data_IF_911443569222
#
_entry.id   IF_911443569222
#
_cell.length_a   1.000
_cell.length_b   1.000
_cell.length_c   1.000
_cell.angle_alpha   90.00
_cell.angle_beta   90.00
_cell.angle_gamma   90.00
#
_symmetry.space_group_name_H-M   'P 1'
#
loop_
_entity.id
_entity.type
_entity.pdbx_description
1 polymer ?
#
# COMPACT_ATOMS: atom_id res chain seq x y z
N UNK A 1 14.90 -5.09 18.87
CA UNK A 1 15.74 -4.51 18.96
C UNK A 1 16.10 -3.76 17.18
N UNK A 2 15.21 -3.02 17.09
CA UNK A 2 15.67 -2.34 15.61
C UNK A 2 16.52 -2.30 14.84
N UNK A 3 16.57 -3.27 14.14
CA UNK A 3 17.07 -4.36 12.79
C UNK A 3 17.51 -2.87 11.62
N UNK A 4 18.40 -1.55 12.30
CA UNK A 4 18.98 -0.73 11.25
C UNK A 4 19.92 -1.67 10.42
N UNK A 5 20.08 -1.69 9.12
CA UNK A 5 21.13 -2.19 8.52
C UNK A 5 21.98 -0.95 7.75
N UNK A 6 23.15 -0.89 8.26
CA UNK A 6 24.18 0.33 7.59
C UNK A 6 25.13 -0.52 6.62
N UNK A 7 24.88 -0.26 5.41
CA UNK A 7 25.55 -1.33 4.03
C UNK A 7 27.01 -0.80 4.55
N UNK A 8 28.25 -1.87 4.40
CA UNK A 8 29.40 -1.29 4.78
C UNK A 8 30.02 -0.17 3.43
N UNK A 9 30.44 0.85 4.01
CA UNK A 9 30.87 1.66 2.61
C UNK A 9 29.56 2.65 2.42
N UNK A 10 28.92 2.72 2.64
CA UNK A 10 27.55 3.34 2.13
C UNK A 10 27.50 4.71 2.27
N UNK A 11 27.75 5.47 1.43
CA UNK A 11 27.55 6.84 1.68
C UNK A 11 26.69 7.65 0.46
N UNK A 12 25.74 8.32 1.16
CA UNK A 12 24.52 9.32 0.65
C UNK A 12 25.10 10.26 -0.51
N UNK A 13 24.29 9.68 -1.81
CA UNK A 13 24.34 10.24 -2.77
C UNK A 13 24.35 11.77 -3.19
N UNK A 14 23.35 12.23 -2.11
CA UNK A 14 22.46 13.77 -2.00
C UNK A 14 22.90 14.23 -0.51
N UNK A 15 23.33 15.67 -0.59
CA UNK A 15 23.00 16.11 0.72
C UNK A 15 21.89 16.51 1.26
N UNK A 16 21.58 17.06 2.19
CA UNK A 16 20.26 17.27 2.88
C UNK A 16 19.49 18.08 2.29
N UNK A 17 20.25 19.41 1.49
CA UNK A 17 19.39 20.01 1.11
C UNK A 17 18.95 19.44 -0.73
N UNK A 18 19.79 19.00 -1.41
CA UNK A 18 19.56 18.01 -2.61
C UNK A 18 18.36 16.85 -1.84
N UNK A 19 18.12 16.31 -0.83
CA UNK A 19 17.40 15.41 -0.75
C UNK A 19 16.19 16.02 -0.48
N UNK A 20 15.72 16.95 0.86
CA UNK A 20 14.56 17.89 0.69
C UNK A 20 13.64 18.03 -0.72
N UNK A 21 14.66 18.84 -1.54
CA UNK A 21 14.24 19.27 -2.93
C UNK A 21 13.85 18.15 -3.61
N UNK A 22 14.34 16.86 -3.72
CA UNK A 22 14.17 15.73 -4.19
C UNK A 22 12.62 14.78 -3.61
N UNK A 23 12.43 14.88 -2.55
CA UNK A 23 11.10 14.34 -1.78
C UNK A 23 10.17 15.40 -2.46
N UNK A 24 10.15 16.66 -2.08
CA UNK A 24 9.45 17.81 -2.91
C UNK A 24 8.94 17.28 -4.28
N UNK A 25 9.64 17.50 -5.05
CA UNK A 25 9.58 17.11 -6.15
C UNK A 25 8.99 16.11 -7.01
N UNK A 26 9.32 14.61 -5.96
CA UNK A 26 8.83 12.87 -6.19
C UNK A 26 7.31 13.55 -5.78
N UNK A 27 7.06 14.34 -4.40
CA UNK A 27 5.44 14.37 -4.00
C UNK A 27 4.78 15.08 -4.93
N UNK A 28 5.42 16.30 -5.87
CA UNK A 28 4.44 16.91 -6.60
C UNK A 28 4.36 16.26 -7.99
N UNK A 29 5.41 16.26 -8.64
CA UNK A 29 4.92 15.21 -9.94
C UNK A 29 4.26 13.76 -10.01
N UNK A 30 4.70 12.66 -8.59
CA UNK A 30 3.80 11.86 -8.78
C UNK A 30 2.33 11.35 -8.59
N UNK A 31 1.95 13.13 -7.56
CA UNK A 31 0.75 13.13 -7.00
C UNK A 31 0.03 13.14 -8.64
N UNK A 32 0.16 14.31 -9.13
CA UNK A 32 0.15 14.99 -10.11
C UNK A 32 -0.19 13.70 -11.46
N UNK A 33 0.84 12.77 -11.48
CA UNK A 33 0.68 11.77 -12.72
C UNK A 33 -0.47 10.71 -12.13
N UNK A 34 -0.23 10.54 -10.93
CA UNK A 34 -1.42 9.24 -10.05
C UNK A 34 -3.07 9.84 -10.13
N UNK A 35 -3.15 11.01 -10.03
CA UNK A 35 -4.22 11.97 -9.89
C UNK A 35 -5.25 11.82 -11.40
N UNK A 36 -4.25 12.10 -12.20
CA UNK A 36 -4.47 12.17 -13.74
C UNK A 36 -4.80 10.37 -14.45
N UNK A 37 -3.77 9.80 -14.22
CA UNK A 37 -3.89 8.67 -14.29
C UNK A 37 -5.50 7.53 -13.74
N UNK A 38 -5.56 8.06 -12.62
CA UNK A 38 -7.05 7.45 -11.80
C UNK A 38 -7.85 8.26 -12.02
N UNK A 39 -7.90 9.24 -12.59
CA UNK A 39 -8.83 10.64 -12.35
C UNK A 39 -9.26 10.99 -11.10
N UNK A 40 -8.30 11.24 -9.74
CA UNK A 40 -8.74 11.25 -9.05
C UNK A 40 -8.60 12.87 -8.65
N UNK A 41 -9.48 13.28 -7.72
CA UNK A 41 -10.15 14.39 -6.90
C UNK A 41 -9.13 14.34 -5.73
N UNK A 42 -7.98 15.47 -5.56
CA UNK A 42 -7.64 15.66 -3.99
C UNK A 42 -8.50 16.05 -3.17
N UNK A 43 -8.60 15.20 -1.93
CA UNK A 43 -9.40 15.92 -0.31
C UNK A 43 -8.63 15.64 0.81
N UNK A 44 -9.07 16.61 1.73
CA UNK A 44 -8.68 16.95 3.03
C UNK A 44 -8.78 15.56 3.74
N UNK A 45 -7.92 15.09 4.33
CA UNK A 45 -8.00 14.01 5.57
C UNK A 45 -8.01 14.21 6.79
N UNK A 46 -8.72 13.83 7.87
CA UNK A 46 -8.40 13.88 9.18
C UNK A 46 -6.93 13.34 9.87
N UNK A 47 -6.35 13.67 10.13
CA UNK A 47 -4.99 13.51 10.68
C UNK A 47 -5.58 12.59 12.27
N UNK A 48 -6.86 12.97 12.73
CA UNK A 48 -7.36 12.04 14.03
C UNK A 48 -9.13 12.29 13.94
N UNK A 49 -9.30 11.06 14.79
CA UNK A 49 -10.61 11.07 14.34
C UNK A 49 -11.31 10.52 15.84
N UNK A 50 -12.70 10.59 16.21
CA UNK A 50 -13.34 10.21 17.75
C UNK A 50 -13.07 8.84 17.64
N UNK A 51 -12.97 8.56 18.59
CA UNK A 51 -12.49 7.03 19.36
C UNK A 51 -13.97 6.87 19.26
N UNK A 52 -13.95 5.04 18.95
CA UNK A 52 -15.52 4.18 18.52
C UNK A 52 -15.95 4.70 17.25
N UNK A 53 -16.05 5.52 16.99
CA UNK A 53 -16.70 5.92 15.43
C UNK A 53 -16.21 5.09 14.47
N UNK A 54 -15.14 3.84 14.46
CA UNK A 54 -15.21 3.17 13.47
C UNK A 54 -14.70 3.19 12.46
N UNK A 55 -13.79 4.60 12.28
CA UNK A 55 -13.19 4.77 11.60
C UNK A 55 -11.94 4.85 11.04
N UNK A 56 -11.23 4.62 12.18
CA UNK A 56 -10.07 4.30 12.52
C UNK A 56 -9.48 3.05 11.89
N UNK A 57 -8.97 2.69 11.68
CA UNK A 57 -8.11 1.66 10.86
C UNK A 57 -7.47 0.50 12.28
N UNK A 58 -7.43 -0.17 12.97
CA UNK A 58 -7.42 -1.31 13.68
C UNK A 58 -5.91 -1.86 13.22
N UNK A 59 -5.56 -2.17 11.81
CA UNK A 59 -4.65 -2.71 11.08
C UNK A 59 -4.86 -4.23 11.10
N UNK A 60 -3.98 -5.18 12.03
CA UNK A 60 -4.09 -6.19 12.52
C UNK A 60 -4.77 -6.13 13.64
N UNK A 61 -5.48 -5.80 14.01
CA UNK A 61 -6.50 -5.31 14.96
C UNK A 61 -5.26 -5.89 16.86
N UNK A 62 -4.32 -5.27 16.83
CA UNK A 62 -3.82 -5.58 18.13
C UNK A 62 -2.81 -4.19 18.28
N UNK A 63 -2.89 -3.49 17.07
CA UNK A 63 -1.78 -1.77 17.36
C UNK A 63 -2.60 -0.97 18.27
N UNK A 64 -1.72 -0.27 18.89
CA UNK A 64 -2.41 0.73 19.70
C UNK A 64 -2.52 2.28 19.48
N UNK A 65 -3.48 2.61 19.27
CA UNK A 65 -3.86 4.22 18.61
C UNK A 65 -3.23 4.99 19.46
N UNK A 66 -2.17 5.83 18.95
CA UNK A 66 -1.78 7.40 19.94
C UNK A 66 -3.36 8.13 20.09
N UNK A 67 -3.60 8.32 21.29
CA UNK A 67 -4.85 8.85 22.06
C UNK A 67 -5.05 10.29 22.82
N UNK A 68 -5.68 10.68 22.65
CA UNK A 68 -5.94 12.04 23.46
C UNK A 68 -6.94 13.23 23.94
N UNK A 69 -7.57 13.67 25.09
CA UNK A 69 -8.54 14.12 25.58
C UNK A 69 -9.01 15.53 24.78
N UNK A 70 -10.11 15.38 24.37
CA UNK A 70 -10.56 16.96 23.77
C UNK A 70 -11.31 17.33 24.99
N UNK A 71 -11.01 18.51 25.73
CA UNK A 71 -11.12 19.75 27.01
C UNK A 71 -12.77 19.62 26.11
N UNK A 72 -12.67 21.05 25.09
CA UNK A 72 -14.33 21.22 24.91
C UNK A 72 -15.17 20.70 24.50
N UNK A 73 -15.10 19.16 24.48
CA UNK A 73 -15.70 17.57 24.40
C UNK A 73 -16.07 16.63 25.50
N UNK A 74 -16.22 17.17 26.42
CA UNK A 74 -16.28 16.87 28.00
C UNK A 74 -15.19 15.92 28.15
N UNK A 75 -14.00 15.69 27.94
CA UNK A 75 -12.70 14.82 27.20
C UNK A 75 -12.76 13.63 26.54
N UNK A 76 -13.56 13.44 25.65
CA UNK A 76 -13.91 12.79 24.78
C UNK A 76 -12.39 12.45 23.74
N UNK A 77 -12.29 11.20 23.74
CA UNK A 77 -11.03 10.58 23.18
C UNK A 77 -10.81 11.01 21.61
N UNK A 78 -10.15 11.34 20.78
CA UNK A 78 -9.65 11.29 19.80
C UNK A 78 -8.79 10.38 19.54
N UNK A 79 -8.16 9.77 18.27
CA UNK A 79 -7.31 8.98 18.14
C UNK A 79 -6.74 9.20 17.12
N UNK A 80 -5.09 9.10 16.54
CA UNK A 80 -4.52 10.14 15.58
C UNK A 80 -4.59 8.12 14.70
N UNK A 81 -5.15 8.98 13.13
CA UNK A 81 -5.48 7.23 12.47
C UNK A 81 -4.05 7.05 12.16
N UNK A 82 -4.30 5.53 11.65
CA UNK A 82 -3.35 4.31 11.33
C UNK A 82 -3.57 4.34 9.92
N UNK A 83 -4.28 4.14 9.37
CA UNK A 83 -4.78 4.36 8.22
C UNK A 83 -6.17 5.13 7.87
N UNK A 84 -6.65 5.37 6.58
CA UNK A 84 -7.56 5.91 6.16
C UNK A 84 -8.82 5.24 4.94
N UNK A 85 -8.74 3.59 5.39
CA UNK A 85 -9.39 3.13 4.14
C UNK A 85 -10.91 3.12 4.29
N UNK A 86 -11.26 2.96 5.21
CA UNK A 86 -12.92 3.38 5.83
C UNK A 86 -13.51 5.04 5.76
N UNK A 87 -12.82 5.81 5.83
CA UNK A 87 -12.95 7.13 6.04
C UNK A 87 -12.84 7.60 4.46
N UNK A 88 -11.98 7.06 3.31
CA UNK A 88 -11.81 7.07 1.89
C UNK A 88 -12.83 6.65 1.46
N UNK A 89 -13.92 4.60 1.76
CA UNK A 89 -15.25 4.55 1.35
C UNK A 89 -16.44 5.72 1.83
N UNK A 90 -16.46 5.96 2.91
CA UNK A 90 -17.18 7.16 3.80
C UNK A 90 -17.11 8.28 2.14
N UNK A 91 -15.92 8.63 2.37
CA UNK A 91 -15.59 9.99 2.10
C UNK A 91 -16.12 10.06 0.31
N UNK A 92 -16.07 9.02 -0.46
CA UNK A 92 -16.82 8.59 -1.84
C UNK A 92 -18.30 8.85 -1.72
N UNK A 93 -18.79 8.60 -1.01
CA UNK A 93 -20.19 8.46 -0.94
C UNK A 93 -20.79 9.88 -0.32
N UNK A 94 -20.37 10.44 0.15
CA UNK A 94 -20.28 12.21 0.74
C UNK A 94 -20.08 12.70 0.19
N UNK A 95 -19.52 12.80 -1.25
CA UNK A 95 -19.02 13.68 -2.46
C UNK A 95 -19.54 13.02 -4.00
N UNK A 96 -20.30 12.22 -3.34
CA UNK A 96 -21.23 11.15 -4.89
C UNK A 96 -20.36 11.43 -5.64
N UNK A 97 -18.97 10.97 -5.96
CA UNK A 97 -18.09 10.47 -6.69
C UNK A 97 -18.34 9.27 -7.71
N UNK A 98 -18.95 9.71 -9.11
CA UNK A 98 -19.30 8.83 -9.90
C UNK A 98 -18.44 8.08 -10.28
N UNK A 99 -18.51 6.31 -11.19
CA UNK A 99 -17.67 5.77 -11.08
C UNK A 99 -16.68 5.56 -12.28
N UNK A 100 -15.56 5.23 -12.26
CA UNK A 100 -14.38 5.74 -12.70
C UNK A 100 -13.33 7.03 -12.43
N UNK A 101 -13.75 7.65 -11.13
CA UNK A 101 -13.38 8.92 -10.63
C UNK A 101 -12.57 8.11 -9.38
N UNK A 102 -12.34 9.09 -8.60
CA UNK A 102 -11.74 9.03 -7.33
C UNK A 102 -11.16 9.98 -6.21
N UNK A 103 -11.09 9.70 -5.17
CA UNK A 103 -9.90 10.93 -4.49
C UNK A 103 -8.85 10.13 -3.86
N UNK A 104 -8.11 11.40 -3.73
CA UNK A 104 -6.72 11.21 -2.74
C UNK A 104 -6.24 11.87 -2.09
N UNK A 105 -5.33 11.80 -0.86
CA UNK A 105 -4.69 12.77 -0.37
C UNK A 105 -3.85 12.47 0.51
N UNK A 106 -2.91 13.52 0.81
CA UNK A 106 -1.73 13.31 1.56
C UNK A 106 -2.31 13.02 2.88
N UNK A 107 -1.67 11.94 3.18
CA UNK A 107 -2.01 10.81 4.93
C UNK A 107 -0.77 11.57 5.53
N UNK A 108 -1.02 11.30 6.36
CA UNK A 108 -0.26 11.36 7.86
C UNK A 108 -0.73 10.74 8.96
N UNK A 109 -0.13 9.64 9.41
CA UNK A 109 -0.31 9.06 10.37
C UNK A 109 0.50 8.58 11.37
N UNK A 110 0.25 8.00 12.68
CA UNK A 110 1.47 7.45 13.72
C UNK A 110 0.89 6.12 14.14
N UNK A 111 1.76 5.21 13.84
CA UNK A 111 1.84 3.97 14.19
C UNK A 111 2.92 3.30 15.64
N UNK A 112 2.34 3.67 16.72
CA UNK A 112 2.95 3.43 17.91
C UNK A 112 3.79 1.99 18.31
N UNK A 113 3.36 1.01 17.66
CA UNK A 113 3.17 -0.23 17.70
C UNK A 113 4.73 -1.02 16.56
N UNK A 114 4.39 0.09 15.54
CA UNK A 114 5.26 -0.66 14.42
C UNK A 114 6.91 -0.95 14.73
N UNK A 115 7.09 -1.88 14.27
CA UNK A 115 9.03 -2.31 14.47
C UNK A 115 9.72 -1.77 13.66
N UNK A 116 10.50 -0.70 14.19
CA UNK A 116 11.71 0.44 13.31
C UNK A 116 12.41 -0.48 12.89
N UNK A 117 12.45 -0.24 11.46
CA UNK A 117 13.81 -0.48 10.87
C UNK A 117 14.17 0.26 9.84
N UNK A 118 15.01 0.42 8.60
CA UNK A 118 15.45 0.81 7.36
C UNK A 118 13.81 1.04 6.39
N UNK A 119 13.28 0.84 6.82
CA UNK A 119 11.53 0.93 5.61
C UNK A 119 10.67 1.29 6.52
N UNK A 120 10.48 0.94 7.73
CA UNK A 120 9.52 1.30 8.66
C UNK A 120 9.44 1.97 9.65
N UNK A 121 8.44 2.88 9.73
CA UNK A 121 8.96 4.38 10.94
C UNK A 121 7.48 4.78 11.78
N UNK A 122 7.64 5.57 12.39
CA UNK A 122 6.58 5.31 13.36
C UNK A 122 5.71 6.61 12.73
N UNK A 123 5.83 7.16 12.01
CA UNK A 123 5.47 8.49 11.27
C UNK A 123 5.41 8.14 10.35
N UNK A 124 4.05 8.17 9.36
CA UNK A 124 3.40 7.76 8.01
C UNK A 124 3.27 8.76 7.79
N UNK A 125 4.20 9.12 6.46
CA UNK A 125 3.86 9.89 5.10
C UNK A 125 3.58 9.17 3.61
N UNK A 126 2.05 9.44 3.60
CA UNK A 126 2.10 8.53 2.09
C UNK A 126 0.61 9.18 1.54
N UNK A 127 0.77 9.04 0.28
CA UNK A 127 -0.77 9.31 -0.51
C UNK A 127 -1.55 7.65 -0.49
N UNK A 128 -2.37 8.38 -0.36
CA UNK A 128 -3.29 7.24 -0.31
C UNK A 128 -4.91 7.73 -0.75
N UNK A 129 -5.33 6.75 -1.42
CA UNK A 129 -6.23 6.92 -2.52
C UNK A 129 -7.37 5.91 -2.39
N UNK A 130 -8.81 6.25 -3.04
CA UNK A 130 -9.82 5.34 -3.63
C UNK A 130 -10.42 5.82 -4.74
N UNK A 131 -11.45 4.73 -5.74
CA UNK A 131 -11.31 4.84 -6.31
C UNK A 131 -13.01 3.85 -6.66
N UNK A 132 -14.09 4.61 -7.46
CA UNK A 132 -15.56 4.10 -7.15
C UNK A 132 -15.09 3.28 -8.85
N UNK A 133 -15.77 2.03 -8.94
CA UNK A 133 -15.93 1.21 -10.02
C UNK A 133 -16.84 0.63 -9.90
N UNK A 134 -17.28 0.09 -11.30
CA UNK A 134 -18.20 -1.19 -11.58
C UNK A 134 -18.46 -2.08 -11.04
N UNK A 135 -19.06 -3.39 -10.81
CA UNK A 135 -18.88 -4.29 -10.79
C UNK A 135 -18.60 -5.19 -11.49
N UNK A 136 -18.56 -5.20 -12.49
CA UNK A 136 -18.38 -5.70 -13.56
C UNK A 136 -16.62 -5.89 -13.52
N UNK A 137 -15.86 -4.48 -12.85
CA UNK A 137 -14.51 -4.37 -13.07
C UNK A 137 -13.99 -5.16 -12.19
N UNK A 138 -14.59 -5.80 -10.95
CA UNK A 138 -14.45 -6.52 -10.05
C UNK A 138 -13.72 -7.77 -10.65
N UNK A 139 -12.35 -7.66 -10.88
CA UNK A 139 -11.70 -9.11 -12.20
C UNK A 139 -9.87 -8.25 -11.62
N UNK A 140 -9.52 -9.51 -11.66
CA UNK A 140 -7.66 -9.67 -11.88
C UNK A 140 -6.93 -8.87 -12.98
N UNK A 141 -8.25 -8.53 -14.15
CA UNK A 141 -7.65 -7.98 -15.34
C UNK A 141 -7.67 -6.42 -14.85
N UNK A 142 -8.69 -5.99 -14.65
CA UNK A 142 -8.95 -4.73 -13.83
C UNK A 142 -7.86 -4.03 -12.93
N UNK A 143 -7.63 -4.99 -12.11
CA UNK A 143 -6.77 -4.73 -10.72
C UNK A 143 -5.41 -4.27 -11.92
N UNK A 144 -4.88 -5.88 -12.50
CA UNK A 144 -3.74 -5.62 -12.98
C UNK A 144 -3.70 -4.41 -14.18
N UNK A 145 -4.15 -3.89 -14.86
CA UNK A 145 -4.60 -2.50 -15.39
C UNK A 145 -4.32 -1.24 -14.01
N UNK A 146 -5.19 -1.35 -13.41
CA UNK A 146 -4.91 -0.11 -12.47
C UNK A 146 -3.19 -0.11 -12.28
N UNK A 147 -2.52 -0.65 -11.93
CA UNK A 147 -1.27 -1.47 -11.08
C UNK A 147 -0.55 -0.89 -11.81
N UNK A 148 -0.56 -1.49 -13.37
CA UNK A 148 0.10 -1.01 -14.48
C UNK A 148 0.12 0.59 -14.61
N UNK A 149 -0.74 0.99 -14.34
CA UNK A 149 -0.88 2.59 -14.55
C UNK A 149 -0.33 3.43 -13.57
N UNK A 150 -0.35 2.84 -11.92
CA UNK A 150 0.29 3.51 -11.33
C UNK A 150 1.75 3.45 -11.21
N UNK A 151 2.25 1.80 -11.38
CA UNK A 151 3.74 1.88 -12.02
C UNK A 151 4.43 2.49 -13.11
N UNK A 152 3.54 2.78 -14.26
CA UNK A 152 3.98 4.03 -14.99
C UNK A 152 4.13 5.20 -14.70
N UNK A 153 3.63 5.73 -13.54
CA UNK A 153 4.06 7.03 -13.00
C UNK A 153 4.78 6.40 -12.06
N UNK A 154 5.09 5.72 -11.29
CA UNK A 154 6.41 5.76 -10.69
C UNK A 154 7.82 5.49 -11.49
N UNK A 155 8.04 4.55 -12.60
CA UNK A 155 8.37 4.90 -13.51
C UNK A 155 8.72 5.79 -13.86
N UNK A 156 7.83 6.95 -14.03
CA UNK A 156 8.04 8.43 -14.93
C UNK A 156 8.94 9.33 -13.59
N UNK A 157 8.05 8.69 -13.06
CA UNK A 157 9.02 9.81 -11.34
C UNK A 157 10.22 9.43 -11.00
N UNK A 158 10.42 7.90 -11.22
CA UNK A 158 11.89 7.93 -11.57
C UNK A 158 12.81 8.53 -11.96
N UNK A 159 12.60 8.50 -13.52
CA UNK A 159 13.42 9.07 -14.27
C UNK A 159 13.94 10.67 -14.33
N UNK A 160 11.73 11.48 -13.91
CA UNK A 160 12.04 12.77 -13.24
C UNK A 160 13.53 13.26 -12.23
N UNK A 161 13.71 12.03 -10.92
CA UNK A 161 14.82 12.11 -10.43
C UNK A 161 15.99 11.90 -10.98
N UNK A 162 16.23 10.80 -11.87
CA UNK A 162 17.03 11.00 -12.82
C UNK A 162 17.97 12.57 -13.52
N UNK A 163 17.27 12.83 -13.85
CA UNK A 163 16.81 14.14 -14.44
C UNK A 163 17.68 15.17 -13.49
N UNK A 164 17.37 15.39 -12.01
CA UNK A 164 17.53 16.12 -11.44
C UNK A 164 18.76 15.64 -10.75
N UNK A 165 18.84 14.61 -10.36
CA UNK A 165 20.54 14.28 -9.95
C UNK A 165 20.90 13.06 -10.48
N UNK A 166 21.32 13.17 -11.40
CA UNK A 166 22.20 11.97 -12.36
C UNK A 166 23.00 10.92 -11.98
N UNK A 167 23.45 11.20 -10.25
CA UNK A 167 24.01 10.44 -10.05
C UNK A 167 22.69 9.07 -9.38
N UNK A 168 21.86 9.38 -8.99
CA UNK A 168 20.33 8.39 -8.98
C UNK A 168 20.34 7.74 -10.19
N UNK A 169 20.56 6.55 -10.72
CA UNK A 169 20.57 5.54 -11.45
C UNK A 169 18.94 5.34 -11.32
N UNK A 170 18.43 5.47 -12.61
CA UNK A 170 16.50 3.95 -12.65
C UNK A 170 17.54 2.92 -12.59
N UNK A 171 16.22 2.09 -11.23
CA UNK A 171 16.49 1.05 -11.05
C UNK A 171 15.35 0.44 -11.16
N UNK A 172 13.92 1.02 -11.39
CA UNK A 172 12.95 0.21 -12.03
C UNK A 172 12.93 -0.45 -13.54
N UNK A 173 12.15 -1.80 -13.55
CA UNK A 173 12.31 -2.33 -15.26
C UNK A 173 11.38 -1.63 -15.53
N UNK A 174 10.72 -1.78 -16.43
CA UNK A 174 9.89 -1.32 -17.70
C UNK A 174 8.50 -1.69 -17.24
N UNK A 175 8.71 -3.06 -17.17
CA UNK A 175 7.29 -3.85 -16.83
C UNK A 175 7.28 -4.19 -15.34
N UNK A 176 6.22 -4.21 -14.91
CA UNK A 176 5.73 -4.85 -13.78
C UNK A 176 5.79 -6.36 -13.66
N UNK A 177 6.12 -7.63 -13.02
CA UNK A 177 5.61 -8.92 -12.87
C UNK A 177 4.52 -9.20 -12.29
N UNK A 178 3.56 -10.07 -12.31
CA UNK A 178 2.46 -10.08 -11.95
C UNK A 178 2.68 -12.10 -11.46
N UNK A 179 2.71 -12.31 -10.32
CA UNK A 179 2.54 -13.38 -9.70
C UNK A 179 1.54 -13.41 -8.82
N UNK A 180 0.71 -14.80 -8.48
CA UNK A 180 -0.49 -15.02 -7.27
C UNK A 180 0.61 -15.56 -6.23
N UNK A 181 0.31 -15.33 -4.52
CA UNK A 181 0.79 -15.93 -3.62
C UNK A 181 0.69 -17.55 -3.31
N UNK A 182 -0.61 -18.06 -4.42
CA UNK A 182 -0.19 -19.65 -4.02
C UNK A 182 0.86 -20.37 -5.36
N UNK A 183 1.14 -19.22 -6.49
CA UNK A 183 2.25 -19.71 -7.53
C UNK A 183 3.64 -19.30 -6.96
N UNK A 184 3.48 -18.38 -6.33
CA UNK A 184 4.61 -18.13 -5.39
C UNK A 184 5.05 -19.11 -4.17
N UNK A 185 4.49 -19.28 -3.02
CA UNK A 185 4.45 -20.55 -2.85
C UNK A 185 4.93 -21.70 -3.45
N UNK A 186 3.98 -22.07 -4.76
CA UNK A 186 4.84 -23.40 -5.41
C UNK A 186 6.24 -23.24 -6.07
N UNK A 187 6.35 -21.84 -6.73
CA UNK A 187 7.69 -21.82 -7.03
C UNK A 187 8.96 -22.19 -6.01
N UNK A 188 8.49 -21.29 -4.48
CA UNK A 188 9.33 -21.49 -3.38
C UNK A 188 9.04 -21.99 -2.27
N UNK A 189 8.93 -23.74 -2.16
CA UNK A 189 7.71 -24.11 -0.74
C UNK A 189 8.59 -23.98 -0.02
N UNK A 190 9.90 -23.78 0.46
CA UNK A 190 10.53 -24.08 1.87
C UNK A 190 10.91 -22.99 2.42
N UNK A 191 10.65 -21.51 1.29
CA UNK A 191 11.27 -20.43 1.77
C UNK A 191 10.20 -19.68 2.87
N UNK A 192 10.00 -18.81 3.67
CA UNK A 192 8.91 -18.28 4.43
C UNK A 192 8.43 -16.74 3.31
N UNK A 193 7.51 -16.38 3.42
CA UNK A 193 6.80 -15.49 2.76
C UNK A 193 7.80 -14.01 2.44
N UNK A 194 8.90 -13.35 3.19
CA UNK A 194 9.27 -12.29 3.02
C UNK A 194 10.79 -13.38 2.06
N UNK A 195 11.05 -13.92 2.35
CA UNK A 195 12.41 -15.21 1.28
C UNK A 195 11.66 -15.13 0.02
N UNK A 196 10.79 -15.63 -0.27
CA UNK A 196 10.11 -15.60 -1.45
C UNK A 196 9.80 -14.22 -2.42
N UNK A 197 9.37 -13.17 -1.64
CA UNK A 197 9.07 -11.69 -1.77
C UNK A 197 10.90 -11.48 -2.58
N UNK A 198 11.69 -11.58 -1.35
CA UNK A 198 13.01 -11.66 -2.16
C UNK A 198 13.63 -12.09 -3.22
N UNK A 199 13.43 -13.72 -3.22
CA UNK A 199 13.49 -13.73 -4.23
C UNK A 199 12.83 -13.99 -5.53
N UNK A 200 12.25 -13.54 -5.80
CA UNK A 200 11.00 -13.04 -7.02
C UNK A 200 11.07 -11.67 -7.22
N UNK A 201 11.18 -10.77 -6.14
CA UNK A 201 11.69 -9.39 -6.68
C UNK A 201 13.21 -8.97 -7.42
N UNK A 202 14.24 -9.41 -6.59
CA UNK A 202 15.91 -9.89 -7.15
C UNK A 202 15.78 -10.20 -8.41
N UNK A 203 14.68 -11.42 -9.18
CA UNK A 203 14.43 -12.03 -10.55
C UNK A 203 14.08 -10.95 -11.49
N UNK A 204 12.95 -10.25 -11.08
CA UNK A 204 12.22 -9.35 -11.81
C UNK A 204 12.24 -8.02 -11.66
N UNK A 205 12.84 -7.32 -10.58
CA UNK A 205 13.12 -6.07 -10.23
C UNK A 205 12.04 -5.11 -9.48
N UNK A 206 10.85 -6.08 -10.24
CA UNK A 206 9.46 -5.00 -9.97
C UNK A 206 8.17 -5.93 -9.84
N UNK A 207 7.75 -6.78 -9.08
CA UNK A 207 6.98 -7.75 -8.19
C UNK A 207 4.92 -7.29 -7.96
N UNK A 208 4.21 -7.51 -8.55
CA UNK A 208 2.96 -7.26 -7.93
C UNK A 208 2.34 -8.80 -7.56
N UNK A 209 2.10 -9.10 -6.11
CA UNK A 209 1.86 -10.50 -5.88
C UNK A 209 0.08 -10.24 -5.33
N UNK A 210 -0.71 -11.26 -6.01
CA UNK A 210 -1.83 -11.03 -5.93
C UNK A 210 -2.38 -11.86 -4.78
N UNK A 211 -3.53 -11.57 -3.80
CA UNK A 211 -4.15 -12.87 -3.12
C UNK A 211 -3.54 -12.76 -2.07
N UNK A 212 -3.37 -11.49 -1.49
CA UNK A 212 -2.63 -11.46 0.07
C UNK A 212 -3.72 -11.31 1.38
N UNK A 213 -3.82 -12.45 2.37
CA UNK A 213 -4.73 -12.09 3.34
C UNK A 213 -5.38 -13.33 3.67
N UNK A 214 -5.42 -14.18 2.57
CA UNK A 214 -6.12 -15.62 2.21
C UNK A 214 -5.08 -16.60 2.73
N UNK A 215 -5.70 -18.11 3.24
CA UNK A 215 -5.06 -18.93 3.72
C UNK A 215 -4.53 -19.50 1.93
N UNK A 216 -3.10 -19.92 1.67
CA UNK A 216 -2.67 -20.80 0.90
C UNK A 216 -2.93 -22.59 1.25
N UNK A 217 -2.61 -23.16 0.06
CA UNK A 217 -2.70 -24.50 0.04
C UNK A 217 -2.11 -25.40 0.92
N UNK A 218 -0.67 -24.56 1.88
CA UNK A 218 0.11 -25.19 3.02
C UNK A 218 -0.04 -25.05 4.29
N UNK A 219 -1.85 -24.33 4.46
CA UNK A 219 -2.71 -23.81 5.22
C UNK A 219 -2.06 -22.57 6.35
N UNK A 220 -0.91 -21.79 5.37
CA UNK A 220 -0.41 -20.64 6.25
C UNK A 220 -0.59 -19.42 5.31
N UNK A 221 -0.48 -18.02 5.78
CA UNK A 221 -1.00 -17.21 4.97
C UNK A 221 0.46 -16.46 4.39
N UNK A 222 0.30 -15.48 3.26
CA UNK A 222 1.47 -14.89 2.71
C UNK A 222 1.88 -13.93 3.26
N UNK A 223 1.08 -13.03 3.68
CA UNK A 223 0.94 -11.92 5.09
C UNK A 223 -0.75 -11.56 5.20
N UNK A 224 -0.69 -10.78 6.71
CA UNK A 224 -2.17 -10.38 7.19
C UNK A 224 -2.81 -9.41 6.51
N UNK A 225 -4.25 -9.58 6.24
CA UNK A 225 -4.86 -8.69 5.89
C UNK A 225 -6.26 -8.41 6.87
N UNK A 226 -6.68 -7.25 7.08
CA UNK A 226 -8.31 -6.77 7.29
C UNK A 226 -9.15 -7.78 6.65
N UNK A 227 -10.14 -8.26 7.37
CA UNK A 227 -11.46 -8.75 6.11
C UNK A 227 -12.30 -8.01 6.45
N UNK A 228 -12.40 -6.68 6.72
CA UNK A 228 -13.77 -5.38 5.82
C UNK A 228 -13.02 -4.37 5.31
N UNK A 229 -12.00 -4.51 4.62
CA UNK A 229 -11.72 -3.63 2.81
C UNK A 229 -11.27 -4.51 1.54
N UNK A 230 -10.28 -5.17 2.17
CA UNK A 230 -9.69 -5.57 0.86
C UNK A 230 -10.28 -7.01 0.30
N UNK A 231 -10.88 -7.51 -0.60
CA UNK A 231 -11.07 -8.55 -0.93
C UNK A 231 -9.59 -9.88 -0.97
N UNK A 232 -10.20 -10.39 -0.03
CA UNK A 232 -9.10 -11.72 -0.48
C UNK A 232 -9.50 -12.94 -0.44
N UNK A 233 -10.98 -13.13 -0.86
CA UNK A 233 -11.74 -14.21 -0.94
C UNK A 233 -12.47 -14.52 -2.15
N UNK A 234 -12.85 -13.81 -2.97
CA UNK A 234 -13.12 -13.79 -4.30
C UNK A 234 -12.38 -14.80 -5.04
N UNK A 235 -12.98 -15.25 -5.92
CA UNK A 235 -12.20 -16.47 -6.98
C UNK A 235 -12.67 -15.83 -7.71
N UNK A 236 -11.10 -15.66 -8.98
CA UNK A 236 -10.81 -15.26 -9.86
C UNK A 236 -10.58 -16.16 -11.20
N UNK A 237 -11.04 -15.92 -12.43
CA UNK A 237 -10.96 -16.64 -13.91
C UNK A 237 -9.91 -17.09 -13.80
N UNK A 238 -9.05 -17.40 -13.12
CA UNK A 238 -7.55 -18.32 -13.12
C UNK A 238 -7.47 -19.39 -12.03
N UNK A 239 -8.78 -19.44 -10.75
CA UNK A 239 -9.36 -20.36 -9.98
C UNK A 239 -8.21 -20.10 -8.75
N UNK A 240 -8.07 -19.14 -8.55
CA UNK A 240 -7.49 -18.36 -7.56
C UNK A 240 -7.66 -17.36 -6.41
N UNK A 241 -7.92 -16.98 -5.22
CA UNK A 241 -8.74 -16.34 -4.78
C UNK A 241 -7.89 -14.67 -4.41
N UNK A 242 -8.82 -14.05 -4.92
CA UNK A 242 -8.06 -12.32 -3.77
C UNK A 242 -8.29 -11.72 -5.32
N UNK A 243 -8.51 -10.18 -5.02
CA UNK A 243 -8.77 -9.33 -6.04
C UNK A 243 -7.72 -7.65 -5.54
N UNK A 244 -6.80 -8.68 -4.42
CA UNK A 244 -5.99 -7.54 -3.90
C UNK A 244 -4.21 -8.19 -3.94
N UNK A 245 -3.21 -7.25 -3.74
CA UNK A 245 -1.78 -7.86 -3.74
C UNK A 245 -1.04 -6.13 -2.86
N UNK A 246 0.37 -6.66 -3.37
CA UNK A 246 1.19 -5.92 -2.71
C UNK A 246 2.19 -6.01 -3.63
N UNK A 247 2.50 -4.11 -4.36
CA UNK A 247 3.86 -3.94 -5.30
C UNK A 247 4.93 -3.37 -4.23
N UNK A 248 5.98 -4.76 -5.02
CA UNK A 248 7.30 -4.91 -4.16
C UNK A 248 8.77 -4.02 -5.28
N UNK A 249 9.49 -3.95 -4.82
CA UNK A 249 10.62 -3.80 -5.77
C UNK A 249 11.76 -3.95 -5.18
N UNK A 250 13.16 -4.65 -5.62
CA UNK A 250 14.32 -4.75 -5.28
C UNK A 250 14.91 -3.35 -4.94
N UNK A 251 15.58 -3.50 -3.90
CA UNK A 251 16.49 -2.41 -3.26
C UNK A 251 17.76 -3.20 -3.18
N UNK A 252 18.76 -2.82 -4.11
CA UNK A 252 19.76 -3.46 -4.32
C UNK A 252 20.63 -2.86 -2.91
N UNK A 253 20.45 -1.44 -2.42
CA UNK A 253 21.29 -0.87 -0.95
C UNK A 253 20.56 -1.81 0.35
N UNK A 254 20.01 -2.30 0.39
CA UNK A 254 19.55 -3.22 1.56
C UNK A 254 19.66 -4.71 1.23
N UNK A 255 19.60 -5.26 -0.27
CA UNK A 255 19.98 -6.86 -0.33
C UNK A 255 18.07 -7.41 -0.15
N UNK A 256 17.18 -6.55 -0.47
CA UNK A 256 16.31 -7.59 -0.06
C UNK A 256 14.84 -6.46 -0.83
N UNK A 257 14.13 -7.48 -0.85
CA UNK A 257 12.28 -6.56 -1.12
C UNK A 257 12.23 -5.19 -0.76
N UNK A 258 11.31 -4.12 -1.13
CA UNK A 258 10.54 -2.90 -0.02
C UNK A 258 9.38 -3.14 -1.42
N UNK A 259 8.22 -3.15 -0.12
CA UNK A 259 6.91 -3.02 -0.21
C UNK A 259 6.37 -1.24 -0.59
N UNK A 260 6.63 -0.82 -1.49
CA UNK A 260 5.68 0.49 -1.94
C UNK A 260 4.58 0.42 -2.06
N UNK A 261 3.69 -0.21 -2.15
CA UNK A 261 1.73 0.10 -2.06
C UNK A 261 1.52 -1.47 -1.82
N UNK A 262 0.25 -1.20 -0.86
CA UNK A 262 -0.95 -1.95 -0.82
C UNK A 262 -1.50 -1.88 -1.26
N UNK A 263 -2.63 -2.44 -2.54
CA UNK A 263 -3.99 -2.11 -2.96
C UNK A 263 -4.82 -3.51 -3.33
N UNK A 264 -6.09 -3.08 -3.66
CA UNK A 264 -6.85 -4.61 -3.66
C UNK A 264 -8.33 -3.60 -4.02
N UNK A 265 -8.78 -4.33 -4.90
CA UNK A 265 -10.58 -4.20 -4.99
C UNK A 265 -11.24 -4.44 -3.45
N UNK A 266 -12.42 -3.28 -3.11
CA UNK A 266 -12.65 -3.76 -1.96
C UNK A 266 -13.59 -4.79 -1.71
N UNK A 267 -13.75 -5.39 -0.65
CA UNK A 267 -15.09 -6.44 -0.74
C UNK A 267 -16.32 -5.47 -0.91
N UNK A 268 -16.96 -6.36 -1.70
CA UNK A 268 -18.72 -5.97 -1.63
C UNK A 268 -19.23 -6.69 -0.43
N UNK A 269 -20.41 -6.77 -0.76
CA UNK A 269 -21.27 -7.32 0.80
C UNK A 269 -21.24 -8.47 1.18
N UNK A 270 -20.86 -9.46 -0.27
CA UNK A 270 -21.11 -11.20 0.03
C UNK A 270 -19.40 -11.27 0.52
N UNK A 271 -18.57 -10.42 -0.34
CA UNK A 271 -17.43 -10.98 -0.02
C UNK A 271 -17.15 -10.71 1.17
N UNK A 272 -17.07 -9.05 1.88
CA UNK A 272 -17.41 -8.89 3.28
C UNK A 272 -17.87 -10.09 4.41
N UNK A 273 -19.17 -10.57 4.03
CA UNK A 273 -20.36 -11.47 5.17
C UNK A 273 -18.85 -12.88 4.98
N UNK A 274 -18.35 -13.28 4.22
CA UNK A 274 -17.99 -14.21 3.42
C UNK A 274 -16.26 -14.38 4.37
N UNK A 275 -15.50 -13.02 4.37
CA UNK A 275 -14.75 -12.69 5.18
C UNK A 275 -14.59 -12.77 6.33
N UNK A 276 -15.67 -12.00 7.32
CA UNK A 276 -15.70 -12.03 8.95
C UNK A 276 -16.27 -13.48 9.10
N UNK A 277 -16.92 -14.07 8.13
CA UNK A 277 -16.66 -15.63 8.70
C UNK A 277 -15.80 -16.40 9.01
N UNK A 278 -14.56 -16.68 8.11
CA UNK A 278 -13.29 -16.78 8.25
C UNK A 278 -12.13 -16.53 9.46
N UNK A 279 -12.79 -15.34 9.95
CA UNK A 279 -12.12 -14.50 10.89
C UNK A 279 -13.03 -15.10 12.54
#
# INVERSE_FOLDING_TARGET
MSYLIKPKGYKALLNLAQTEMGIKQIKDFFQQNLSSELRLRRVTAPLFVLKGMGINDDLNGVERAVSFPIKDLDDARAEIVHSLAKWKRLTLADYNIEEGYGIYTDMNAIRSDEELGNLHSLYVDQWDWERTIRKEDRTIDFLKEIVCRIYAAMVRTEYLVYEMFPEIKPILPRDIFFIHSEELLQLYPTLSPKEREDEITKQYGAVFIIGIGGELSNGEKHDGRAPDYDDWTTLSENGLNGLNGDLLVWNDILGRSFELSSMGIRVDKEALIRQLSLC
#
